data_IF_743881359714
#
_entry.id   IF_743881359714
#
_cell.length_a   1.000
_cell.length_b   1.000
_cell.length_c   1.000
_cell.angle_alpha   90.00
_cell.angle_beta   90.00
_cell.angle_gamma   90.00
#
_symmetry.space_group_name_H-M   'P 1'
#
loop_
_entity.id
_entity.type
_entity.pdbx_description
1 polymer ?
#
# COMPACT_ATOMS: atom_id res chain seq x y z
N UNK A 1 -2.85 -27.07 17.48
CA UNK A 1 -1.82 -26.45 17.29
C UNK A 1 -1.85 -25.04 15.62
N UNK A 2 -3.04 -25.43 14.82
CA UNK A 2 -3.28 -24.77 14.22
C UNK A 2 -3.74 -22.77 14.39
N UNK A 3 -4.17 -22.62 15.79
CA UNK A 3 -4.34 -21.17 16.85
C UNK A 3 -3.10 -20.70 16.95
N UNK A 4 -2.33 -21.36 17.12
CA UNK A 4 -1.07 -20.73 17.78
C UNK A 4 -0.33 -20.22 16.23
N UNK A 5 -0.16 -20.93 15.06
CA UNK A 5 0.25 -20.79 14.29
C UNK A 5 -0.25 -19.50 13.73
N UNK A 6 -1.21 -19.38 13.84
CA UNK A 6 -1.81 -18.43 13.05
C UNK A 6 -1.98 -16.71 13.86
N UNK A 7 -1.48 -16.95 15.09
CA UNK A 7 -1.23 -15.92 16.00
C UNK A 7 0.48 -15.38 16.02
N UNK A 8 0.82 -16.10 15.49
CA UNK A 8 2.65 -15.84 15.51
C UNK A 8 1.98 -15.11 14.33
N UNK A 9 1.68 -15.93 13.31
CA UNK A 9 1.70 -14.95 11.77
C UNK A 9 1.37 -13.75 12.00
N UNK A 10 -0.01 -13.56 13.05
CA UNK A 10 -0.06 -12.10 13.14
C UNK A 10 0.26 -11.05 13.64
N UNK A 11 1.29 -11.36 14.92
CA UNK A 11 2.19 -10.41 15.16
C UNK A 11 3.54 -10.70 14.30
N UNK A 12 3.89 -11.29 13.52
CA UNK A 12 4.69 -11.21 12.53
C UNK A 12 4.38 -10.09 11.50
N UNK A 13 3.27 -10.42 11.24
CA UNK A 13 2.48 -9.19 9.50
C UNK A 13 2.75 -7.77 10.63
N UNK A 14 2.08 -7.54 12.08
CA UNK A 14 1.98 -6.44 12.60
C UNK A 14 3.61 -5.56 12.41
N UNK A 15 4.14 -7.06 13.25
CA UNK A 15 5.32 -6.58 13.26
C UNK A 15 6.42 -5.42 11.96
N UNK A 16 5.81 -6.01 10.55
CA UNK A 16 6.22 -5.79 9.61
C UNK A 16 5.36 -4.49 9.14
N UNK A 17 4.33 -4.10 9.25
CA UNK A 17 3.65 -3.06 9.82
C UNK A 17 4.38 -1.75 10.25
N UNK A 18 4.95 -2.33 11.73
CA UNK A 18 5.56 -1.35 12.43
C UNK A 18 6.61 -0.76 12.03
N UNK A 19 7.37 -2.22 11.34
CA UNK A 19 8.71 -1.45 10.17
C UNK A 19 8.35 -0.82 9.34
N UNK A 20 7.62 -0.54 8.86
CA UNK A 20 7.25 0.26 7.83
C UNK A 20 6.88 1.50 8.33
N UNK A 21 6.05 1.82 9.42
CA UNK A 21 6.00 3.21 10.39
C UNK A 21 7.38 3.26 10.63
N UNK A 22 8.29 2.62 11.28
CA UNK A 22 9.44 3.17 11.21
C UNK A 22 10.31 4.02 10.29
N UNK A 23 10.28 3.57 9.01
CA UNK A 23 10.44 3.77 7.18
C UNK A 23 9.95 5.46 7.68
N UNK A 24 8.78 5.42 7.80
CA UNK A 24 7.84 6.93 7.59
C UNK A 24 8.63 7.69 8.74
N UNK A 25 9.05 7.03 9.72
CA UNK A 25 9.61 8.26 10.83
C UNK A 25 11.10 8.92 10.58
N UNK A 26 11.17 8.63 9.08
CA UNK A 26 12.57 8.63 8.92
C UNK A 26 13.07 10.40 8.52
N UNK A 27 11.73 11.22 7.84
CA UNK A 27 11.59 12.54 7.25
C UNK A 27 12.00 13.25 8.66
N UNK A 28 11.17 12.84 9.57
CA UNK A 28 11.17 13.31 11.02
C UNK A 28 12.99 13.77 11.63
N UNK A 29 13.34 12.72 11.25
CA UNK A 29 15.17 12.67 12.01
C UNK A 29 16.29 12.88 11.18
N UNK A 30 16.11 12.87 9.79
CA UNK A 30 17.06 12.98 8.72
C UNK A 30 17.26 14.62 9.21
N UNK A 31 16.85 15.72 9.81
CA UNK A 31 17.15 16.45 10.00
C UNK A 31 18.35 16.87 10.87
N UNK A 32 17.83 15.96 11.87
CA UNK A 32 18.99 15.89 12.81
C UNK A 32 19.88 15.18 12.91
N UNK A 33 20.05 14.29 11.49
CA UNK A 33 21.32 13.69 11.32
C UNK A 33 21.39 12.43 12.13
N UNK A 34 20.24 11.69 12.45
CA UNK A 34 20.07 10.68 13.15
C UNK A 34 19.21 9.91 12.76
N UNK A 35 19.11 8.00 12.84
CA UNK A 35 17.81 7.48 13.10
C UNK A 35 17.13 7.50 13.91
N UNK A 36 15.42 7.32 13.70
CA UNK A 36 14.38 7.55 14.28
C UNK A 36 15.13 6.67 15.85
N UNK A 37 14.68 7.31 16.34
CA UNK A 37 15.38 6.29 18.10
C UNK A 37 14.32 5.38 18.22
N UNK A 38 14.95 3.59 17.64
CA UNK A 38 13.88 2.73 17.68
C UNK A 38 13.15 2.25 19.38
N UNK A 39 14.12 2.33 20.42
CA UNK A 39 13.10 2.30 21.68
C UNK A 39 11.89 2.98 22.26
N UNK A 40 11.62 3.94 21.39
CA UNK A 40 10.33 5.07 21.63
C UNK A 40 9.34 4.52 20.55
N UNK A 41 9.44 4.15 19.29
CA UNK A 41 8.86 3.48 18.50
C UNK A 41 8.66 2.00 19.19
N UNK A 42 9.65 1.48 19.32
CA UNK A 42 8.93 0.22 20.05
C UNK A 42 7.79 0.12 21.32
N UNK A 43 8.30 1.33 22.01
CA UNK A 43 7.80 1.30 23.27
C UNK A 43 6.06 1.79 23.16
N UNK A 44 5.91 2.60 21.99
CA UNK A 44 4.71 3.36 22.12
C UNK A 44 4.05 2.35 21.11
N UNK A 45 4.41 1.57 19.97
CA UNK A 45 3.97 0.81 19.73
C UNK A 45 2.90 -0.62 20.13
N UNK A 46 4.32 -0.92 21.30
CA UNK A 46 3.53 -2.26 22.11
C UNK A 46 2.46 -1.45 23.00
N UNK A 47 2.73 0.06 23.53
CA UNK A 47 1.67 0.48 24.47
C UNK A 47 0.21 0.59 24.07
N UNK A 48 0.52 1.43 22.51
CA UNK A 48 -0.61 1.13 21.19
C UNK A 48 -1.37 -0.25 20.98
N UNK A 49 -0.53 -1.09 21.52
CA UNK A 49 -1.59 -2.10 20.48
C UNK A 49 -1.96 -3.11 21.99
N UNK A 50 -1.15 -3.02 22.77
CA UNK A 50 -2.15 -3.42 24.11
C UNK A 50 -3.10 -2.53 24.74
N UNK A 51 -2.70 -1.38 24.70
CA UNK A 51 -4.30 -0.50 25.21
C UNK A 51 -5.35 -0.57 24.19
N UNK A 52 -4.95 -0.44 22.94
CA UNK A 52 -5.92 -0.57 21.89
C UNK A 52 -6.54 -2.23 21.52
N UNK A 53 -5.68 -3.33 22.01
CA UNK A 53 -5.90 -4.49 21.19
C UNK A 53 -7.03 -5.35 22.67
N UNK A 54 -6.75 -4.75 23.64
CA UNK A 54 -7.55 -5.53 24.84
C UNK A 54 -8.69 -4.41 25.32
N UNK A 55 -9.03 -3.39 24.63
CA UNK A 55 -10.00 -2.39 24.75
C UNK A 55 -10.96 -3.23 23.58
N UNK A 56 -10.61 -3.46 22.09
CA UNK A 56 -11.47 -3.14 21.15
C UNK A 56 -11.68 -4.98 21.06
N UNK A 57 -11.03 -5.83 21.96
CA UNK A 57 -10.65 -6.87 22.03
C UNK A 57 -12.04 -7.49 23.21
N UNK A 58 -11.83 -6.29 24.17
CA UNK A 58 -12.97 -7.24 25.50
C UNK A 58 -14.32 -5.88 24.96
N UNK A 59 -14.30 -5.08 24.60
CA UNK A 59 -15.41 -4.36 24.44
C UNK A 59 -16.36 -4.50 22.71
N UNK A 60 -15.74 -5.09 22.00
CA UNK A 60 -16.23 -4.92 20.36
C UNK A 60 -16.43 -4.10 20.18
N UNK A 61 -16.35 -2.80 20.85
CA UNK A 61 -16.69 -1.07 20.20
C UNK A 61 -15.39 -0.47 20.36
N UNK A 62 -15.39 0.31 19.22
CA UNK A 62 -14.46 1.27 18.30
C UNK A 62 -14.08 2.75 19.35
N UNK A 63 -15.32 3.07 20.15
CA UNK A 63 -15.66 4.24 21.00
C UNK A 63 -14.87 4.60 22.41
N UNK A 64 -15.01 3.04 22.80
CA UNK A 64 -13.87 3.35 23.83
C UNK A 64 -12.20 3.22 23.98
N UNK A 65 -12.11 2.53 22.65
CA UNK A 65 -10.83 2.09 22.02
C UNK A 65 -10.26 3.59 21.83
N UNK A 66 -11.17 4.59 21.03
CA UNK A 66 -10.57 6.36 20.44
C UNK A 66 -10.44 6.87 21.84
N UNK A 67 -11.12 7.15 22.70
CA UNK A 67 -11.29 7.85 24.11
C UNK A 67 -9.51 7.59 24.51
N UNK A 68 -8.64 6.31 24.28
CA UNK A 68 -7.32 6.06 24.28
C UNK A 68 -6.79 7.01 23.86
N UNK A 69 -7.24 7.66 22.55
CA UNK A 69 -5.78 7.99 21.91
C UNK A 69 -5.49 9.03 22.83
N UNK A 70 -5.73 10.09 23.47
CA UNK A 70 -4.80 11.03 24.14
C UNK A 70 -3.66 10.26 25.69
N UNK A 71 -4.11 9.26 25.81
CA UNK A 71 -3.47 8.16 26.59
C UNK A 71 -2.24 7.79 25.81
N UNK A 72 -2.29 7.13 24.68
CA UNK A 72 -1.06 7.09 23.98
C UNK A 72 -0.33 8.02 23.25
N UNK A 73 -0.83 9.38 23.42
CA UNK A 73 -0.10 10.31 22.73
C UNK A 73 0.50 11.00 24.12
N UNK A 74 0.57 11.01 25.51
CA UNK A 74 0.95 11.33 26.56
C UNK A 74 2.34 10.30 26.50
N UNK A 75 2.11 8.99 26.59
CA UNK A 75 3.30 7.86 26.10
C UNK A 75 3.84 8.20 25.14
N UNK A 76 3.61 8.25 23.69
CA UNK A 76 4.77 9.16 22.96
C UNK A 76 5.67 10.39 23.27
N UNK A 77 4.81 11.35 23.85
CA UNK A 77 5.50 12.42 23.94
C UNK A 77 6.59 12.16 25.80
N UNK A 78 6.02 11.02 26.29
CA UNK A 78 6.94 10.92 27.47
C UNK A 78 7.96 10.10 27.69
N UNK A 79 8.20 9.50 26.24
CA UNK A 79 9.22 8.64 25.72
C UNK A 79 10.25 9.85 24.96
N UNK A 80 9.52 11.14 24.32
CA UNK A 80 10.40 12.14 24.11
C UNK A 80 10.15 12.64 22.50
N UNK A 81 8.90 11.95 22.32
CA UNK A 81 8.32 12.62 20.50
C UNK A 81 7.67 14.07 20.74
N UNK A 82 7.84 14.80 19.84
CA UNK A 82 6.77 15.42 19.76
C UNK A 82 5.45 15.49 19.80
N UNK A 83 4.79 16.34 21.01
CA UNK A 83 3.22 16.11 20.67
C UNK A 83 2.80 16.06 19.38
N UNK A 84 3.11 16.39 18.61
CA UNK A 84 2.52 16.11 16.84
C UNK A 84 2.56 15.05 16.53
N UNK A 85 4.18 14.18 16.81
CA UNK A 85 4.70 13.35 16.02
C UNK A 85 3.52 12.26 17.18
N UNK A 86 3.46 12.79 18.54
CA UNK A 86 2.76 11.72 19.23
C UNK A 86 1.12 11.10 18.68
N UNK A 87 0.66 12.25 18.48
CA UNK A 87 -0.92 12.48 17.79
C UNK A 87 -0.73 11.59 16.59
N UNK A 88 0.25 11.91 16.10
CA UNK A 88 0.14 10.93 14.40
C UNK A 88 0.23 9.67 14.57
N UNK A 89 1.35 9.29 15.54
CA UNK A 89 1.59 7.98 15.62
C UNK A 89 0.52 7.38 16.16
N UNK A 90 -0.25 7.90 17.23
CA UNK A 90 -1.52 7.40 17.98
C UNK A 90 -2.60 6.97 17.51
N UNK A 91 -2.94 7.62 16.01
CA UNK A 91 -4.23 8.34 14.97
C UNK A 91 -3.52 6.58 14.10
N UNK A 92 -2.49 6.54 13.73
CA UNK A 92 -2.04 5.70 12.88
C UNK A 92 -1.97 4.07 13.37
N UNK A 93 -1.60 3.66 14.65
CA UNK A 93 -1.64 2.97 15.24
C UNK A 93 -3.23 2.63 15.73
N UNK A 94 -4.04 3.06 16.10
CA UNK A 94 -5.25 2.62 16.40
C UNK A 94 -6.43 2.37 15.38
N UNK A 95 -5.92 3.16 14.24
CA UNK A 95 -6.44 2.50 12.77
C UNK A 95 -5.84 1.11 12.44
N UNK A 96 -4.29 0.59 12.78
CA UNK A 96 -3.42 -0.64 12.58
C UNK A 96 -4.02 -1.36 13.01
N UNK A 97 -4.64 -1.01 14.76
CA UNK A 97 -5.34 -2.39 15.30
C UNK A 97 -6.53 -2.24 14.99
N UNK A 98 -6.85 -1.19 14.57
CA UNK A 98 -8.39 -1.43 14.45
C UNK A 98 -8.63 -2.51 12.88
N UNK A 99 -7.95 -2.06 11.59
CA UNK A 99 -7.58 -2.60 10.52
C UNK A 99 -7.34 -4.42 11.01
N UNK A 100 -6.78 -4.57 11.80
CA UNK A 100 -5.89 -6.04 11.90
C UNK A 100 -7.16 -6.86 12.45
N UNK A 101 -7.69 -6.06 13.56
CA UNK A 101 -8.95 -7.00 14.00
C UNK A 101 -10.36 -7.03 13.36
N UNK A 102 -10.41 -6.14 12.13
CA UNK A 102 -11.71 -6.57 10.99
C UNK A 102 -11.35 -7.07 9.70
N UNK A 103 -10.04 -7.50 9.62
CA UNK A 103 -9.87 -8.02 8.42
C UNK A 103 -9.73 -9.53 8.25
N UNK A 104 -10.16 -9.61 7.17
CA UNK A 104 -10.29 -10.60 6.35
C UNK A 104 -9.16 -10.86 5.69
N UNK A 105 -7.79 -11.41 6.39
CA UNK A 105 -6.39 -11.48 5.44
C UNK A 105 -7.09 -11.69 3.89
N UNK A 106 -6.29 -10.87 3.35
CA UNK A 106 -6.06 -10.98 1.78
C UNK A 106 -4.56 -11.64 1.75
N UNK A 107 -4.33 -12.60 0.98
CA UNK A 107 -3.43 -13.40 0.70
C UNK A 107 -2.06 -12.63 -0.15
N UNK A 108 -2.37 -11.23 0.07
CA UNK A 108 -1.01 -10.53 -0.59
C UNK A 108 -0.90 -9.47 0.27
N UNK A 109 -1.14 -8.78 1.04
CA UNK A 109 -1.29 -7.99 2.11
C UNK A 109 0.36 -7.93 2.54
N UNK A 110 0.90 -8.90 2.56
CA UNK A 110 2.24 -8.43 3.12
C UNK A 110 3.50 -7.46 1.74
N UNK A 111 2.93 -7.94 0.67
CA UNK A 111 3.68 -7.73 -0.41
C UNK A 111 3.09 -6.21 -0.82
N UNK A 112 1.92 -5.86 -0.30
CA UNK A 112 1.68 -4.43 -0.34
C UNK A 112 2.40 -3.43 0.66
N UNK A 113 2.23 -4.30 1.96
CA UNK A 113 3.21 -3.43 2.95
C UNK A 113 4.30 -3.17 2.37
N UNK A 114 4.76 -4.15 1.46
CA UNK A 114 6.07 -3.89 1.41
C UNK A 114 6.31 -3.07 -0.08
N UNK A 115 5.86 -3.37 -0.78
CA UNK A 115 5.89 -2.77 -2.27
C UNK A 115 5.74 -0.75 -1.27
N UNK A 116 4.65 -0.20 -0.56
CA UNK A 116 4.54 0.50 -0.19
C UNK A 116 5.96 1.17 0.31
N UNK A 117 6.40 0.66 1.60
CA UNK A 117 7.51 0.87 2.40
C UNK A 117 9.01 0.64 1.43
N UNK A 118 8.81 0.22 0.54
CA UNK A 118 10.10 0.05 -0.63
C UNK A 118 9.80 1.41 -1.70
N UNK A 119 8.49 1.48 -2.13
CA UNK A 119 8.55 3.01 -3.22
C UNK A 119 8.76 4.06 -2.10
N UNK A 120 8.09 4.25 -0.66
CA UNK A 120 8.61 5.06 0.24
C UNK A 120 9.83 5.27 0.94
N UNK A 121 10.99 4.44 0.98
CA UNK A 121 12.13 4.09 1.08
C UNK A 121 13.21 4.75 0.43
N UNK A 122 12.86 4.27 -1.13
CA UNK A 122 13.06 4.67 -2.34
C UNK A 122 13.51 6.55 -2.13
N UNK A 123 11.92 6.94 -2.27
CA UNK A 123 11.84 8.33 -2.66
C UNK A 123 12.54 8.76 -1.19
N UNK A 124 12.51 8.41 0.30
CA UNK A 124 13.31 8.70 1.64
C UNK A 124 14.81 8.72 0.75
N UNK A 125 15.31 7.83 0.02
CA UNK A 125 16.73 7.33 0.39
C UNK A 125 17.16 8.77 -0.50
N UNK A 126 16.39 8.92 -2.20
CA UNK A 126 16.94 9.98 -3.01
C UNK A 126 16.83 11.54 -2.41
N UNK A 127 15.79 11.46 -2.08
CA UNK A 127 15.77 12.96 -0.99
C UNK A 127 17.07 12.74 0.31
N UNK A 128 17.12 11.63 1.33
CA UNK A 128 17.98 12.44 2.22
C UNK A 128 19.75 11.97 1.63
N UNK A 129 20.20 11.84 0.22
CA UNK A 129 21.26 11.53 -0.01
C UNK A 129 22.25 12.54 -0.06
N UNK A 130 21.21 14.06 -0.16
CA UNK A 130 22.15 15.13 -0.09
C UNK A 130 21.91 15.69 1.24
N UNK A 131 21.01 15.34 2.13
CA UNK A 131 20.95 15.54 3.74
C UNK A 131 21.88 14.83 4.43
N UNK A 132 21.59 13.72 4.46
CA UNK A 132 22.20 12.78 5.53
C UNK A 132 22.85 11.89 4.86
N UNK A 133 24.68 12.32 5.68
CA UNK A 133 25.81 11.62 5.26
C UNK A 133 25.68 10.03 5.16
N UNK A 134 24.82 9.19 6.42
CA UNK A 134 24.30 7.62 6.31
C UNK A 134 23.44 6.98 5.40
N UNK A 135 22.50 8.25 4.38
CA UNK A 135 21.45 7.73 3.52
C UNK A 135 21.75 5.99 3.09
N UNK A 136 23.28 6.28 2.57
CA UNK A 136 23.05 4.14 2.73
C UNK A 136 22.40 3.58 3.78
N UNK A 137 22.21 3.79 5.06
CA UNK A 137 21.50 2.75 5.57
C UNK A 137 19.75 2.92 5.06
N UNK A 138 19.63 3.96 4.68
CA UNK A 138 17.86 3.57 4.35
C UNK A 138 17.74 2.34 3.25
N UNK A 139 18.95 2.32 2.78
CA UNK A 139 18.58 1.10 1.84
C UNK A 139 18.69 -0.33 2.30
N UNK A 140 19.48 -0.57 3.56
CA UNK A 140 19.88 -1.51 4.70
C UNK A 140 18.51 -1.79 5.29
N UNK A 141 17.71 -0.55 5.44
CA UNK A 141 16.78 -1.17 6.02
C UNK A 141 15.74 -1.25 5.30
N UNK A 142 15.74 -0.97 4.11
CA UNK A 142 14.63 -1.71 3.34
C UNK A 142 14.78 -3.33 2.60
N UNK A 143 16.22 -2.94 1.91
CA UNK A 143 16.65 -4.21 2.36
C UNK A 143 15.99 -5.69 3.59
N UNK A 144 16.63 -5.26 4.92
CA UNK A 144 15.82 -6.00 6.11
C UNK A 144 14.73 -6.10 5.94
N UNK A 145 13.63 -4.96 5.39
CA UNK A 145 12.04 -5.35 5.77
C UNK A 145 11.80 -6.00 4.31
N UNK A 146 12.45 -6.22 3.26
CA UNK A 146 12.34 -7.53 2.00
C UNK A 146 12.53 -8.54 2.13
N UNK A 147 13.39 -8.96 2.98
CA UNK A 147 13.79 -9.98 3.71
C UNK A 147 13.20 -10.59 4.55
N UNK A 148 12.51 -9.62 5.88
CA UNK A 148 11.51 -10.02 6.76
C UNK A 148 10.17 -10.08 5.99
N UNK A 149 10.09 -9.32 4.97
CA UNK A 149 8.53 -10.14 4.03
C UNK A 149 8.67 -11.16 3.46
N UNK A 150 9.50 -11.33 3.30
CA UNK A 150 10.34 -13.14 2.74
C UNK A 150 9.75 -13.98 3.51
N UNK A 151 10.65 -13.93 5.21
CA UNK A 151 10.32 -14.73 5.84
C UNK A 151 8.96 -15.11 6.11
N UNK A 152 8.22 -13.76 6.19
CA UNK A 152 6.85 -14.24 6.89
C UNK A 152 6.25 -14.84 5.70
N UNK A 153 6.41 -14.67 4.23
CA UNK A 153 5.73 -15.23 3.34
C UNK A 153 6.07 -17.03 3.18
N UNK A 154 7.28 -17.12 3.65
CA UNK A 154 7.94 -18.18 3.67
C UNK A 154 7.01 -19.23 5.14
N UNK A 155 7.11 -18.71 6.07
CA UNK A 155 6.38 -18.94 7.29
C UNK A 155 4.93 -19.21 6.85
N UNK A 156 4.20 -18.37 6.10
CA UNK A 156 2.89 -18.57 5.80
C UNK A 156 2.46 -19.91 4.68
N UNK A 157 3.77 -20.12 4.05
CA UNK A 157 3.07 -21.20 3.02
C UNK A 157 3.75 -22.33 3.57
N UNK A 158 4.99 -22.33 4.72
CA UNK A 158 4.91 -23.77 5.64
C UNK A 158 3.80 -24.25 6.68
N UNK A 159 3.16 -22.96 6.99
CA UNK A 159 2.23 -22.99 8.01
C UNK A 159 1.16 -23.58 7.52
N UNK A 160 0.42 -23.05 6.02
CA UNK A 160 -0.62 -23.21 5.43
C UNK A 160 -0.69 -24.79 5.09
N UNK A 161 -1.65 -25.57 6.15
CA UNK A 161 -1.97 -26.69 5.87
C UNK A 161 -2.90 -27.28 4.55
N UNK A 162 -3.23 -26.14 3.85
CA UNK A 162 -4.52 -26.30 2.90
C UNK A 162 -3.82 -26.59 1.43
N UNK A 163 -2.41 -26.30 0.77
CA UNK A 163 -1.75 -25.70 0.15
C UNK A 163 -1.31 -27.46 -0.28
N UNK A 164 -1.33 -28.13 -1.61
CA UNK A 164 -0.38 -28.92 -1.64
C UNK A 164 1.06 -28.93 -2.21
N UNK A 165 1.53 -30.40 -1.62
CA UNK A 165 3.29 -30.09 -1.34
C UNK A 165 3.81 -30.00 -2.43
N UNK A 166 3.19 -29.81 -3.61
CA UNK A 166 3.44 -29.75 -4.93
C UNK A 166 3.72 -27.84 -5.07
N UNK A 167 2.87 -27.28 -4.41
CA UNK A 167 2.62 -25.92 -4.62
C UNK A 167 3.52 -25.12 -3.63
N UNK A 168 3.84 -25.82 -2.44
CA UNK A 168 4.64 -25.52 -1.58
C UNK A 168 6.23 -25.10 -2.05
N UNK A 169 6.49 -26.47 -2.79
CA UNK A 169 7.76 -27.11 -3.48
C UNK A 169 8.11 -25.83 -4.31
N UNK A 170 6.94 -25.52 -5.19
CA UNK A 170 6.78 -24.41 -6.54
C UNK A 170 7.37 -23.16 -5.74
N UNK A 171 6.45 -22.88 -4.76
CA UNK A 171 6.31 -21.13 -4.20
C UNK A 171 8.02 -21.05 -3.37
N UNK A 172 8.44 -22.10 -3.11
CA UNK A 172 9.62 -22.27 -2.14
C UNK A 172 11.02 -21.89 -3.44
N UNK A 173 10.93 -22.53 -4.39
CA UNK A 173 11.73 -22.73 -5.56
C UNK A 173 11.49 -20.87 -6.10
N UNK A 174 10.57 -20.39 -6.10
CA UNK A 174 9.96 -18.94 -6.71
C UNK A 174 10.58 -18.15 -5.65
N UNK A 175 10.18 -18.13 -4.27
CA UNK A 175 11.14 -17.35 -3.61
C UNK A 175 12.43 -17.53 -3.32
N UNK A 176 13.38 -18.80 -3.21
CA UNK A 176 14.45 -18.64 -3.38
C UNK A 176 15.19 -17.77 -4.78
N UNK A 177 14.25 -17.94 -5.72
CA UNK A 177 14.75 -17.72 -7.27
C UNK A 177 14.56 -15.66 -7.21
N UNK A 178 13.80 -15.53 -6.34
CA UNK A 178 13.59 -14.10 -5.75
C UNK A 178 14.41 -13.63 -4.81
N UNK A 179 14.98 -14.28 -4.38
CA UNK A 179 16.33 -13.59 -2.76
C UNK A 179 17.53 -13.80 -3.76
N UNK A 180 17.73 -14.79 -4.19
CA UNK A 180 18.90 -14.92 -5.38
C UNK A 180 18.64 -13.96 -6.63
N UNK A 181 17.90 -13.11 -7.33
CA UNK A 181 17.45 -12.21 -8.28
C UNK A 181 18.14 -10.69 -7.27
N UNK A 182 17.42 -10.75 -6.55
CA UNK A 182 17.47 -9.60 -5.18
C UNK A 182 18.89 -9.50 -4.98
N UNK A 183 19.48 -10.65 -4.08
CA UNK A 183 21.01 -10.04 -3.88
C UNK A 183 21.94 -10.36 -4.83
N UNK A 184 21.62 -10.90 -6.14
CA UNK A 184 23.10 -10.54 -7.19
C UNK A 184 22.25 -8.99 -8.28
N UNK A 185 21.21 -8.50 -7.49
CA UNK A 185 20.67 -7.26 -8.65
C UNK A 185 21.55 -6.23 -7.56
N UNK A 186 21.42 -6.79 -6.16
CA UNK A 186 21.81 -5.55 -5.10
C UNK A 186 23.55 -5.79 -4.91
N UNK A 187 24.22 -7.07 -5.33
CA UNK A 187 25.76 -7.16 -5.31
C UNK A 187 25.39 -6.39 -6.96
N UNK A 188 25.66 -6.17 -7.90
CA UNK A 188 25.85 -5.56 -8.96
C UNK A 188 25.63 -4.40 -9.03
N UNK A 189 24.56 -3.98 -8.33
CA UNK A 189 23.91 -2.77 -8.20
C UNK A 189 25.26 -1.78 -7.45
N UNK A 190 26.03 -2.33 -6.83
CA UNK A 190 26.62 -2.26 -5.35
C UNK A 190 28.40 -1.94 -6.29
N UNK A 191 28.52 -3.03 -7.49
CA UNK A 191 29.68 -3.45 -7.87
C UNK A 191 29.60 -2.27 -8.77
N UNK A 192 28.61 -1.79 -9.39
CA UNK A 192 28.55 -0.80 -10.39
C UNK A 192 28.31 0.26 -10.35
N UNK A 193 28.15 0.85 -8.84
CA UNK A 193 27.30 2.16 -8.50
C UNK A 193 28.25 2.92 -8.44
N UNK A 194 29.72 2.73 -7.54
CA UNK A 194 30.91 3.45 -8.18
C UNK A 194 31.55 3.79 -9.08
N UNK A 195 31.30 2.96 -10.48
CA UNK A 195 31.51 3.33 -11.59
C UNK A 195 30.42 4.18 -12.10
N UNK A 196 29.61 3.40 -12.15
CA UNK A 196 27.96 4.51 -12.85
C UNK A 196 28.32 5.89 -12.13
N UNK A 197 28.49 6.37 -11.07
CA UNK A 197 28.61 7.72 -9.78
C UNK A 197 29.68 8.31 -10.78
N UNK A 198 30.99 7.63 -10.53
CA UNK A 198 32.41 8.01 -11.69
C UNK A 198 32.08 8.67 -12.76
N UNK A 199 31.37 7.74 -13.84
CA UNK A 199 31.03 7.86 -14.82
C UNK A 199 29.89 9.45 -15.13
N UNK A 200 28.59 9.60 -14.14
CA UNK A 200 27.85 10.66 -13.91
C UNK A 200 28.66 11.61 -13.94
N UNK A 201 29.49 11.97 -12.63
CA UNK A 201 30.11 12.76 -12.49
C UNK A 201 31.25 13.59 -13.36
N UNK A 202 32.08 12.49 -13.92
CA UNK A 202 33.17 13.10 -14.96
C UNK A 202 31.99 13.37 -16.44
N UNK A 203 30.95 12.97 -16.75
CA UNK A 203 30.16 13.88 -17.60
C UNK A 203 29.52 14.67 -17.17
N UNK A 204 29.05 15.40 -15.69
CA UNK A 204 29.03 16.31 -15.10
C UNK A 204 29.67 17.09 -15.06
N UNK A 205 30.69 17.16 -14.31
CA UNK A 205 31.82 18.35 -14.53
C UNK A 205 32.38 18.45 -15.80
N UNK A 206 32.76 18.05 -17.08
CA UNK A 206 32.78 18.45 -18.17
C UNK A 206 32.09 19.43 -18.70
N UNK A 207 30.14 18.78 -18.82
CA UNK A 207 29.43 20.01 -19.03
C UNK A 207 29.56 20.67 -18.37
N UNK A 208 29.65 20.76 -17.03
CA UNK A 208 29.38 22.07 -16.19
C UNK A 208 30.73 23.09 -17.23
N UNK A 209 32.04 22.42 -17.20
CA UNK A 209 33.41 22.99 -17.35
C UNK A 209 32.96 23.58 -19.00
N UNK A 210 32.34 23.12 -19.88
CA UNK A 210 31.92 23.51 -21.45
C UNK A 210 31.05 24.87 -21.20
N UNK A 211 30.19 24.69 -19.90
CA UNK A 211 28.93 26.16 -19.89
C UNK A 211 30.07 26.60 -19.25
N UNK A 212 30.40 26.66 -18.70
CA UNK A 212 31.28 27.84 -17.79
C UNK A 212 32.34 28.60 -18.45
N UNK A 213 33.04 27.41 -19.78
CA UNK A 213 33.85 28.40 -20.65
C UNK A 213 33.14 29.38 -21.61
N UNK A 214 31.24 28.97 -22.45
CA UNK A 214 30.55 29.46 -22.52
C UNK A 214 29.85 30.65 -22.11
N UNK A 215 29.85 30.65 -20.70
CA UNK A 215 29.54 32.14 -19.96
C UNK A 215 30.46 32.90 -19.83
N UNK A 216 31.45 32.73 -19.89
CA UNK A 216 32.87 33.66 -19.75
C UNK A 216 33.00 34.64 -20.58
N UNK A 217 32.85 34.35 -21.87
CA UNK A 217 32.15 35.43 -22.90
C UNK A 217 31.09 36.39 -22.91
N UNK A 218 30.11 35.50 -22.62
CA UNK A 218 28.43 36.52 -22.09
C UNK A 218 28.81 37.94 -21.13
N UNK A 219 29.38 36.58 -19.85
CA UNK A 219 30.08 37.38 -18.69
C UNK A 219 30.81 39.03 -19.24
N UNK A 220 31.78 38.75 -19.72
CA UNK A 220 32.65 39.55 -20.21
C UNK A 220 31.90 40.90 -21.25
N UNK A 221 30.90 39.94 -22.01
CA UNK A 221 30.01 40.87 -22.96
C UNK A 221 28.84 42.24 -21.70
N UNK A 222 28.51 41.13 -20.99
CA UNK A 222 27.73 41.89 -20.17
C UNK A 222 28.11 42.99 -18.86
N UNK A 223 29.33 43.08 -18.34
CA UNK A 223 29.73 43.74 -17.82
C UNK A 223 30.75 44.67 -19.14
N UNK A 224 30.66 44.78 -19.79
CA UNK A 224 30.86 46.00 -21.24
C UNK A 224 29.96 46.67 -21.08
N UNK A 225 28.53 46.07 -21.04
CA UNK A 225 27.01 47.06 -21.46
C UNK A 225 26.84 47.37 -19.70
N UNK A 226 27.02 46.96 -18.91
CA UNK A 226 26.52 47.21 -17.39
C UNK A 226 27.87 48.60 -17.10
N UNK A 227 28.65 48.58 -17.88
CA UNK A 227 29.69 50.02 -17.41
C UNK A 227 30.46 49.53 -16.20
N UNK A 228 31.85 49.86 -16.63
CA UNK A 228 32.67 49.14 -15.66
C UNK A 228 32.99 50.03 -14.51
N UNK A 229 31.74 50.28 -13.07
CA UNK A 229 32.49 51.20 -12.25
C UNK A 229 32.67 49.87 -11.10
N UNK A 230 33.95 49.81 -11.75
CA UNK A 230 35.02 49.25 -10.70
C UNK A 230 35.21 49.98 -9.79
N UNK A 231 34.42 50.71 -8.90
CA UNK A 231 35.61 51.13 -7.95
C UNK A 231 36.80 50.46 -7.94
N UNK A 232 37.69 50.79 -8.13
CA UNK A 232 39.19 50.40 -7.43
C UNK A 232 39.34 50.38 -6.56
N UNK A 233 39.03 49.08 -5.84
CA UNK A 233 39.21 48.41 -4.50
C UNK A 233 40.76 48.41 -4.35
N UNK A 234 41.54 49.51 -3.71
CA UNK A 234 43.07 49.28 -3.67
C UNK A 234 43.26 47.94 -2.87
N UNK A 235 43.87 47.10 -3.79
CA UNK A 235 44.61 45.57 -3.93
C UNK A 235 45.81 45.87 -2.92
N UNK A 236 46.21 46.33 -1.30
CA UNK A 236 46.82 45.71 -0.98
C UNK A 236 47.96 44.91 -1.01
N UNK A 237 49.39 44.67 -1.21
CA UNK A 237 50.08 43.57 -1.51
C UNK A 237 49.96 42.42 -0.36
N UNK A 238 48.94 41.95 0.53
CA UNK A 238 48.62 41.06 1.49
C UNK A 238 50.00 39.95 0.82
N UNK A 239 50.80 39.25 1.76
CA UNK A 239 51.31 38.00 1.64
C UNK A 239 50.37 37.17 2.01
N UNK A 240 49.90 36.26 1.08
CA UNK A 240 49.18 34.93 1.23
C UNK A 240 49.96 34.35 0.94
N UNK A 241 51.17 34.17 2.03
CA UNK A 241 51.95 32.59 1.50
C UNK A 241 50.80 31.50 2.44
N UNK A 242 50.13 30.34 1.13
CA UNK A 242 50.62 28.95 1.98
C UNK A 242 49.24 28.85 2.73
N UNK A 243 48.11 29.04 3.13
CA UNK A 243 46.86 28.66 3.80
C UNK A 243 45.88 28.20 2.29
N UNK A 244 45.56 26.89 2.23
CA UNK A 244 44.31 26.26 1.14
C UNK A 244 43.44 26.63 2.96
N UNK A 245 42.59 27.98 1.98
CA UNK A 245 41.32 28.64 2.66
C UNK A 245 40.58 27.57 2.44
N UNK A 246 39.95 26.11 3.48
CA UNK A 246 39.11 25.66 3.74
C UNK A 246 38.04 26.57 3.65
N UNK A 247 37.73 27.59 2.80
CA UNK A 247 36.48 28.32 2.98
C UNK A 247 35.53 27.68 2.07
N UNK A 248 35.20 26.11 2.62
CA UNK A 248 33.80 25.95 2.23
C UNK A 248 33.30 25.45 3.93
N UNK A 249 31.88 26.29 3.64
CA UNK A 249 31.13 26.05 5.14
C UNK A 249 30.60 27.04 6.24
N UNK A 250 30.77 28.50 5.41
CA UNK A 250 30.29 29.69 6.85
C UNK A 250 29.40 30.38 5.92
N UNK A 251 28.72 30.44 4.91
CA UNK A 251 27.90 31.76 4.38
C UNK A 251 26.17 30.95 4.46
N UNK A 252 25.75 31.25 6.11
CA UNK A 252 24.55 30.93 6.53
C UNK A 252 24.09 32.48 5.44
N UNK A 253 23.68 32.25 4.42
CA UNK A 253 22.74 32.76 3.71
C UNK A 253 21.52 33.09 4.00
N UNK A 254 20.61 33.99 4.26
CA UNK A 254 19.48 33.87 4.67
C UNK A 254 18.19 33.44 3.63
N UNK A 255 18.80 32.05 3.19
CA UNK A 255 17.88 31.51 2.63
C UNK A 255 16.63 30.77 2.55
N UNK A 256 15.54 32.10 2.25
CA UNK A 256 14.32 31.55 2.49
C UNK A 256 13.91 30.61 2.79
N UNK A 257 13.50 30.65 4.49
CA UNK A 257 13.42 29.13 5.47
C UNK A 257 12.65 28.16 4.63
N UNK A 258 13.38 27.21 4.27
CA UNK A 258 12.83 25.89 3.03
C UNK A 258 12.35 25.13 4.34
N UNK A 259 12.73 25.36 5.66
CA UNK A 259 11.97 24.91 6.43
C UNK A 259 10.70 24.80 6.86
N UNK A 260 10.04 26.42 6.36
CA UNK A 260 9.10 26.33 6.76
C UNK A 260 7.85 25.98 5.67
N UNK A 261 8.35 26.13 4.03
CA UNK A 261 7.88 25.74 3.31
C UNK A 261 7.98 24.30 3.10
N UNK A 262 8.63 23.28 3.61
CA UNK A 262 8.51 21.84 3.73
C UNK A 262 7.66 21.52 5.03
N UNK A 263 7.42 21.92 6.06
CA UNK A 263 6.76 22.12 7.38
C UNK A 263 5.26 22.14 6.25
N UNK A 264 5.19 22.97 5.70
CA UNK A 264 3.34 23.77 5.15
C UNK A 264 3.06 22.64 4.16
N UNK A 265 3.91 22.29 3.19
CA UNK A 265 3.96 20.85 2.20
C UNK A 265 3.88 19.45 2.86
N UNK A 266 4.75 19.29 3.82
CA UNK A 266 4.10 18.22 5.10
C UNK A 266 2.81 18.11 5.69
N UNK A 267 2.88 19.17 5.93
CA UNK A 267 1.41 19.57 6.77
C UNK A 267 0.33 19.31 5.81
N UNK A 268 0.56 19.84 4.87
CA UNK A 268 -0.48 19.89 3.63
C UNK A 268 -0.80 18.26 2.97
N UNK A 269 0.31 17.68 2.64
CA UNK A 269 0.64 15.85 2.34
C UNK A 269 -0.50 15.45 3.39
N UNK A 270 -0.69 16.14 4.53
CA UNK A 270 -1.07 14.99 6.35
C UNK A 270 -2.47 15.29 6.07
N UNK A 271 -2.72 16.45 5.97
CA UNK A 271 -4.24 16.72 5.51
C UNK A 271 -4.66 16.68 4.53
N UNK A 272 -3.98 16.24 3.21
CA UNK A 272 -4.34 15.18 2.25
C UNK A 272 -4.99 13.78 2.49
N UNK A 273 -4.05 13.48 2.82
CA UNK A 273 -3.84 12.02 3.63
C UNK A 273 -5.36 11.90 4.70
N UNK A 274 -4.79 12.21 5.67
CA UNK A 274 -6.39 12.17 6.29
C UNK A 274 -7.60 12.46 5.99
N UNK A 275 -7.90 13.42 5.14
CA UNK A 275 -8.88 13.69 4.42
C UNK A 275 -8.85 12.52 3.38
N UNK A 276 -8.36 11.74 2.81
CA UNK A 276 -8.68 10.91 1.96
C UNK A 276 -8.99 9.57 2.52
N UNK A 277 -8.13 9.29 3.68
CA UNK A 277 -8.37 8.40 4.92
C UNK A 277 -10.22 8.41 5.41
N UNK A 278 -10.09 10.12 5.86
CA UNK A 278 -11.35 10.49 6.18
C UNK A 278 -13.11 9.51 5.73
N UNK A 279 -12.64 10.43 4.47
CA UNK A 279 -13.25 10.11 3.03
C UNK A 279 -13.88 9.08 2.85
N UNK A 280 -12.83 8.07 2.54
CA UNK A 280 -12.76 6.19 2.57
C UNK A 280 -13.55 5.68 3.83
N UNK A 281 -13.09 6.19 4.98
CA UNK A 281 -13.90 5.87 6.00
C UNK A 281 -15.61 5.67 6.03
N UNK A 282 -16.04 6.79 6.40
CA UNK A 282 -17.07 7.40 6.08
C UNK A 282 -18.04 6.70 5.12
N UNK A 283 -17.49 6.44 3.98
CA UNK A 283 -18.43 5.60 2.89
C UNK A 283 -18.22 4.33 2.89
N UNK A 284 -17.33 3.60 3.48
CA UNK A 284 -17.48 2.20 3.96
C UNK A 284 -18.17 1.91 5.50
N UNK A 285 -17.91 2.41 6.43
CA UNK A 285 -18.89 2.11 7.24
C UNK A 285 -20.37 2.38 7.82
N UNK A 286 -20.63 3.79 6.77
CA UNK A 286 -22.09 4.29 6.80
C UNK A 286 -22.63 3.64 5.94
N UNK A 287 -22.30 2.89 4.97
CA UNK A 287 -23.03 2.01 3.74
C UNK A 287 -23.03 0.85 4.18
N UNK A 288 -21.76 0.25 4.48
CA UNK A 288 -21.88 -1.11 4.73
C UNK A 288 -22.76 -1.40 5.78
N UNK A 289 -22.87 -1.39 6.96
CA UNK A 289 -23.84 -1.81 8.32
C UNK A 289 -25.42 -1.48 7.81
N UNK A 290 -26.08 -0.93 7.20
CA UNK A 290 -27.03 -0.86 6.74
C UNK A 290 -27.93 -1.96 6.04
N UNK A 291 -26.81 -2.97 5.40
CA UNK A 291 -27.38 -3.82 4.37
C UNK A 291 -27.33 -5.20 5.11
N UNK A 292 -26.32 -5.22 6.40
CA UNK A 292 -25.50 -6.71 6.54
C UNK A 292 -26.40 -7.65 7.91
N UNK A 293 -27.26 -6.76 8.13
CA UNK A 293 -28.10 -7.05 9.80
C UNK A 293 -29.28 -7.76 9.60
N UNK A 294 -29.91 -8.19 8.26
CA UNK A 294 -30.49 -9.35 8.71
C UNK A 294 -30.05 -10.83 8.27
N UNK A 295 -29.75 -10.83 9.73
CA UNK A 295 -30.29 -12.39 10.02
C UNK A 295 -30.51 -13.42 9.07
N UNK A 296 -30.52 -14.93 9.30
CA UNK A 296 -30.92 -16.22 8.58
C UNK A 296 -31.35 -15.83 7.35
N UNK A 297 -30.01 -16.79 6.26
CA UNK A 297 -30.46 -18.04 5.36
C UNK A 297 -29.21 -18.88 5.47
N UNK A 298 -28.72 -19.69 6.29
CA UNK A 298 -27.69 -21.11 7.03
C UNK A 298 -28.45 -22.29 6.27
N UNK A 299 -29.13 -22.17 5.27
CA UNK A 299 -29.66 -23.72 4.92
C UNK A 299 -29.63 -23.38 3.19
N UNK A 300 -28.58 -24.21 2.46
CA UNK A 300 -28.10 -24.94 1.24
C UNK A 300 -26.38 -24.16 0.56
N UNK A 301 -25.73 -24.53 1.49
CA UNK A 301 -24.27 -24.50 1.28
C UNK A 301 -24.04 -26.27 0.30
N UNK A 302 -24.51 -26.21 -0.67
CA UNK A 302 -23.97 -27.55 -1.35
C UNK A 302 -22.48 -27.42 -1.37
N UNK A 303 -21.39 -28.92 -1.18
CA UNK A 303 -19.92 -28.69 -1.54
C UNK A 303 -19.96 -28.25 -2.79
N UNK A 304 -19.50 -26.98 -3.42
CA UNK A 304 -18.96 -26.63 -4.66
C UNK A 304 -17.43 -26.72 -4.09
N UNK A 305 -17.24 -27.82 -5.20
CA UNK A 305 -15.64 -28.32 -5.56
C UNK A 305 -14.74 -26.70 -5.93
N UNK A 306 -14.14 -26.19 -4.41
CA UNK A 306 -13.27 -25.03 -4.73
C UNK A 306 -12.42 -25.35 -6.03
N UNK A 307 -12.74 -25.24 -6.86
CA UNK A 307 -11.35 -25.62 -8.19
C UNK A 307 -10.56 -24.13 -8.04
N UNK A 308 -9.22 -24.16 -7.76
CA UNK A 308 -8.17 -23.12 -7.61
C UNK A 308 -8.60 -22.16 -8.36
N UNK A 309 -8.87 -20.70 -8.44
CA UNK A 309 -9.20 -19.67 -8.87
C UNK A 309 -8.04 -18.80 -9.67
N UNK A 310 -7.60 -19.57 -10.85
CA UNK A 310 -6.67 -19.14 -11.60
C UNK A 310 -6.60 -17.47 -11.56
N UNK A 311 -5.64 -16.78 -10.87
CA UNK A 311 -5.32 -15.30 -11.28
C UNK A 311 -5.62 -14.55 -12.09
N UNK A 312 -5.43 -14.96 -13.48
CA UNK A 312 -5.50 -14.85 -14.59
C UNK A 312 -6.33 -15.06 -15.29
N UNK A 313 -7.81 -15.31 -14.74
CA UNK A 313 -9.01 -15.57 -14.95
C UNK A 313 -10.40 -13.88 -15.38
N UNK A 314 -10.14 -13.01 -16.63
CA UNK A 314 -10.81 -12.32 -16.41
C UNK A 314 -12.63 -12.66 -16.38
N UNK A 315 -12.62 -13.88 -16.39
CA UNK A 315 -14.38 -14.14 -15.50
C UNK A 315 -14.74 -13.39 -14.56
N UNK A 316 -13.59 -13.58 -13.50
CA UNK A 316 -14.06 -13.08 -12.18
C UNK A 316 -14.70 -11.50 -12.14
N UNK A 317 -14.19 -10.37 -12.51
CA UNK A 317 -14.37 -9.38 -13.26
C UNK A 317 -16.07 -9.21 -13.81
N UNK A 318 -16.08 -10.33 -14.45
CA UNK A 318 -17.62 -9.75 -15.03
C UNK A 318 -18.59 -10.73 -14.37
N UNK A 319 -18.99 -11.15 -13.20
CA UNK A 319 -19.64 -11.85 -11.91
C UNK A 319 -20.31 -10.39 -12.03
N UNK A 320 -22.16 -10.33 -12.39
CA UNK A 320 -22.75 -9.44 -12.07
C UNK A 320 -23.06 -9.46 -10.04
N UNK A 321 -23.19 -8.43 -9.97
CA UNK A 321 -23.21 -8.07 -8.17
C UNK A 321 -24.52 -8.16 -7.69
N UNK A 322 -25.84 -7.50 -8.67
CA UNK A 322 -27.19 -8.36 -8.55
C UNK A 322 -27.39 -9.81 -8.62
N UNK A 323 -28.10 -10.00 -7.79
CA UNK A 323 -27.91 -11.46 -7.11
C UNK A 323 -28.90 -12.60 -8.50
N UNK A 324 -29.74 -12.16 -8.90
CA UNK A 324 -30.69 -12.60 -10.07
C UNK A 324 -29.33 -13.09 -11.30
N UNK A 325 -28.98 -11.89 -11.62
CA UNK A 325 -28.05 -11.70 -12.40
C UNK A 325 -26.73 -13.07 -12.74
N UNK A 326 -26.14 -12.55 -11.26
CA UNK A 326 -25.61 -13.93 -10.50
C UNK A 326 -25.91 -15.48 -11.26
N UNK A 327 -27.04 -15.44 -10.07
CA UNK A 327 -27.43 -16.47 -10.79
C UNK A 327 -28.36 -17.21 -12.08
N UNK A 328 -28.26 -16.42 -12.54
CA UNK A 328 -28.29 -16.81 -14.60
C UNK A 328 -26.92 -17.00 -15.41
N UNK A 329 -26.04 -16.08 -14.82
CA UNK A 329 -24.88 -16.54 -15.48
C UNK A 329 -24.29 -17.49 -15.11
N UNK A 330 -24.44 -17.95 -13.64
CA UNK A 330 -23.92 -19.43 -13.26
C UNK A 330 -24.53 -20.76 -13.58
N UNK A 331 -26.08 -20.38 -14.20
CA UNK A 331 -26.84 -21.59 -14.99
C UNK A 331 -26.39 -21.26 -16.30
N UNK A 332 -26.37 -20.54 -17.10
CA UNK A 332 -25.70 -20.38 -18.15
C UNK A 332 -24.55 -21.23 -18.50
N UNK A 333 -23.42 -20.72 -17.89
CA UNK A 333 -22.40 -21.53 -17.45
C UNK A 333 -22.09 -23.06 -17.21
N UNK A 334 -23.04 -23.57 -16.84
CA UNK A 334 -23.38 -24.95 -16.41
C UNK A 334 -23.87 -25.62 -17.42
N UNK A 335 -24.96 -24.57 -18.11
CA UNK A 335 -25.42 -25.20 -19.13
C UNK A 335 -24.74 -25.30 -20.70
N UNK A 336 -23.53 -24.50 -20.75
CA UNK A 336 -22.42 -24.04 -21.92
C UNK A 336 -21.70 -25.36 -21.58
N UNK A 337 -21.50 -25.82 -20.45
CA UNK A 337 -20.35 -27.41 -20.04
C UNK A 337 -21.19 -28.29 -20.67
N UNK A 338 -22.53 -28.54 -20.64
CA UNK A 338 -22.93 -29.69 -21.07
C UNK A 338 -23.93 -29.39 -22.76
N UNK A 339 -23.56 -28.27 -23.45
CA UNK A 339 -23.86 -28.26 -24.91
C UNK A 339 -25.19 -27.82 -24.97
N UNK A 340 -25.60 -27.38 -23.91
CA UNK A 340 -27.27 -26.52 -24.34
C UNK A 340 -27.09 -25.44 -23.78
N UNK A 341 -25.70 -24.53 -23.60
CA UNK A 341 -25.79 -22.90 -23.48
C UNK A 341 -26.37 -22.27 -24.40
N UNK A 342 -26.35 -21.15 -24.20
CA UNK A 342 -27.05 -19.98 -25.06
C UNK A 342 -25.78 -19.76 -26.42
N UNK A 343 -26.27 -19.66 -27.31
CA UNK A 343 -25.81 -19.25 -28.56
C UNK A 343 -25.00 -17.96 -28.42
N UNK A 344 -23.94 -17.89 -29.50
CA UNK A 344 -23.96 -16.21 -29.86
C UNK A 344 -25.13 -15.27 -30.22
N UNK A 345 -25.43 -15.83 -31.61
CA UNK A 345 -26.54 -14.78 -32.02
C UNK A 345 -28.11 -15.04 -31.31
N UNK A 346 -28.12 -16.24 -30.44
CA UNK A 346 -29.45 -16.14 -29.32
C UNK A 346 -29.16 -15.12 -28.24
N UNK A 347 -31.16 -14.35 -28.19
CA UNK A 347 -31.41 -13.86 -27.03
C UNK A 347 -31.73 -14.73 -25.99
N UNK A 348 -31.57 -13.90 -24.59
CA UNK A 348 -32.49 -14.92 -23.38
C UNK A 348 -33.25 -15.63 -23.59
N UNK A 349 -33.97 -15.03 -24.21
CA UNK A 349 -35.53 -15.81 -24.45
C UNK A 349 -35.97 -16.24 -25.41
N UNK A 350 -34.77 -16.29 -26.40
CA UNK A 350 -34.66 -17.59 -27.94
C UNK A 350 -34.00 -18.40 -26.92
N UNK A 351 -33.25 -18.60 -26.24
CA UNK A 351 -32.58 -19.74 -25.24
C UNK A 351 -33.45 -20.81 -24.58
N UNK A 352 -34.10 -19.25 -23.26
CA UNK A 352 -34.87 -20.35 -22.59
C UNK A 352 -35.63 -20.43 -23.05
N UNK A 353 -36.34 -20.28 -24.05
CA UNK A 353 -38.06 -20.78 -24.97
C UNK A 353 -37.72 -22.44 -25.39
N UNK A 354 -35.89 -22.76 -25.85
CA UNK A 354 -35.68 -23.63 -26.75
C UNK A 354 -35.33 -24.41 -25.36
N UNK A 355 -35.35 -24.68 -24.40
CA UNK A 355 -35.31 -25.80 -23.42
C UNK A 355 -36.49 -26.21 -23.17
N UNK A 356 -36.69 -27.46 -22.69
CA UNK A 356 -37.25 -28.57 -22.50
C UNK A 356 -38.15 -28.43 -20.84
N UNK A 357 -38.81 -27.24 -20.82
CA UNK A 357 -39.68 -27.07 -19.54
C UNK A 357 -40.84 -26.16 -19.34
N UNK A 358 -41.61 -26.72 -18.26
CA UNK A 358 -42.62 -25.72 -18.08
C UNK A 358 -43.05 -24.29 -18.46
N UNK A 359 -44.09 -23.92 -19.41
CA UNK A 359 -43.98 -22.56 -20.22
C UNK A 359 -43.90 -20.92 -18.59
N UNK A 360 -44.38 -21.97 -17.53
CA UNK A 360 -44.94 -21.07 -16.45
C UNK A 360 -43.58 -20.44 -16.06
N UNK A 361 -42.43 -21.29 -16.16
CA UNK A 361 -41.16 -21.15 -14.90
C UNK A 361 -40.57 -20.28 -16.50
N UNK A 362 -40.79 -21.11 -17.79
CA UNK A 362 -39.80 -19.60 -18.47
C UNK A 362 -39.97 -18.58 -18.49
N UNK A 363 -41.16 -18.16 -18.58
CA UNK A 363 -41.47 -16.68 -18.28
C UNK A 363 -41.41 -16.00 -17.36
N UNK A 364 -41.37 -16.25 -16.04
CA UNK A 364 -40.93 -16.22 -14.35
C UNK A 364 -38.81 -15.90 -14.54
N UNK A 365 -38.39 -16.64 -15.23
CA UNK A 365 -36.83 -16.74 -15.38
C UNK A 365 -37.28 -15.16 -16.17
N UNK A 366 -37.66 -15.31 -17.71
CA UNK A 366 -37.43 -14.26 -18.66
C UNK A 366 -37.38 -12.68 -17.84
N UNK A 367 -39.09 -12.69 -17.67
CA UNK A 367 -39.36 -11.71 -16.71
C UNK A 367 -38.42 -11.03 -15.61
N UNK A 368 -38.28 -12.21 -14.52
CA UNK A 368 -37.25 -11.47 -13.77
C UNK A 368 -35.91 -11.03 -13.73
N UNK A 369 -35.39 -12.19 -15.10
CA UNK A 369 -34.15 -11.67 -15.35
C UNK A 369 -33.67 -10.16 -15.99
N UNK A 370 -34.77 -9.68 -17.04
CA UNK A 370 -34.87 -8.72 -17.82
C UNK A 370 -35.39 -7.30 -17.00
N UNK A 371 -36.23 -7.85 -16.14
CA UNK A 371 -36.18 -6.97 -14.89
C UNK A 371 -35.10 -6.26 -14.18
N UNK A 372 -34.23 -7.59 -13.76
CA UNK A 372 -32.92 -7.39 -12.75
C UNK A 372 -31.96 -6.69 -13.74
N UNK A 373 -32.00 -6.55 -15.41
CA UNK A 373 -31.08 -6.26 -16.37
C UNK A 373 -31.07 -4.93 -17.22
N UNK A 374 -32.65 -4.60 -17.19
CA UNK A 374 -32.79 -3.10 -17.59
C UNK A 374 -33.54 -2.10 -16.67
N UNK A 375 -34.22 -2.87 -15.82
CA UNK A 375 -34.99 -2.07 -14.74
C UNK A 375 -34.53 -1.91 -13.62
N UNK A 376 -34.70 -0.84 -13.18
CA UNK A 376 -33.92 0.00 -11.76
C UNK A 376 -34.66 -0.43 -10.46
N UNK A 377 -35.67 -1.72 -10.30
CA UNK A 377 -36.62 -1.95 -10.06
C UNK A 377 -35.64 -3.10 -8.92
N UNK A 378 -35.95 -3.41 -7.49
CA UNK A 378 -35.45 -3.61 -6.27
C UNK A 378 -36.31 -4.98 -6.61
N UNK A 379 -35.88 -6.33 -7.14
CA UNK A 379 -36.86 -7.71 -7.01
C UNK A 379 -36.86 -7.74 -5.46
N UNK A 380 -38.18 -8.18 -5.10
CA UNK A 380 -39.04 -8.23 -3.79
C UNK A 380 -38.33 -9.93 -3.80
N UNK A 381 -38.67 -10.12 -2.12
CA UNK A 381 -37.70 -11.52 -1.90
C UNK A 381 -38.45 -12.26 -2.53
N UNK A 382 -40.04 -12.82 -2.36
CA UNK A 382 -41.29 -13.02 -3.27
C UNK A 382 -40.58 -13.98 -4.60
N UNK A 383 -40.59 -12.67 -5.37
CA UNK A 383 -40.04 -12.55 -6.90
C UNK A 383 -38.85 -13.36 -6.96
N UNK A 384 -37.89 -13.37 -5.93
CA UNK A 384 -35.96 -14.01 -5.84
C UNK A 384 -36.72 -15.17 -5.62
N UNK A 385 -37.45 -15.91 -4.54
CA UNK A 385 -37.90 -16.99 -4.07
C UNK A 385 -38.49 -17.81 -5.39
N UNK A 386 -39.50 -17.31 -6.02
CA UNK A 386 -40.19 -17.89 -7.61
C UNK A 386 -38.86 -17.98 -8.78
N UNK A 387 -38.20 -16.97 -8.74
CA UNK A 387 -37.02 -17.12 -9.54
C UNK A 387 -36.18 -18.09 -9.13
N UNK A 388 -35.58 -18.71 -8.04
CA UNK A 388 -34.81 -19.67 -7.28
C UNK A 388 -35.50 -21.00 -8.48
N UNK A 389 -36.82 -20.65 -7.70
CA UNK A 389 -37.42 -22.18 -7.89
C UNK A 389 -37.98 -22.33 -9.45
N UNK A 390 -37.49 -21.66 -10.26
CA UNK A 390 -38.27 -21.80 -11.28
C UNK A 390 -36.75 -22.17 -12.16
N UNK A 391 -35.36 -21.53 -11.59
CA UNK A 391 -34.13 -22.11 -12.01
C UNK A 391 -33.58 -23.38 -11.71
N UNK A 392 -34.21 -23.76 -10.19
CA UNK A 392 -33.88 -25.07 -9.86
C UNK A 392 -34.85 -25.97 -10.79
N UNK A 393 -35.99 -25.93 -11.12
CA UNK A 393 -36.52 -26.78 -11.91
C UNK A 393 -35.91 -26.85 -13.14
N UNK A 394 -35.39 -25.99 -14.14
CA UNK A 394 -34.46 -26.24 -14.75
C UNK A 394 -32.96 -27.18 -14.57
N UNK A 395 -32.58 -27.76 -13.21
CA UNK A 395 -31.66 -28.67 -13.17
C UNK A 395 -32.36 -30.11 -13.01
N UNK A 396 -33.66 -30.35 -13.13
CA UNK A 396 -34.41 -31.50 -13.53
C UNK A 396 -33.96 -31.67 -14.66
#
# INVERSE_FOLDING_TARGET
MKARQHDILCWLMFLLEMYTLYLFMLPFSIYAQSLPPAIPIVTMTLSAALLYGVILYKTKSVKPALALIPLVVLIGTGVGYHVYVSVLLALIMFWRVLSNLEDRREETHELKVFAIAFIAGLILYFWSYYIFDDSWLILVLIFVHFLFTLGIRAFSIITSSQTDEASKRRNFKWMIGTLLLASTAAFLGGSVYPYFKQSFHFVMYYLTLGLSYLAIPLLNFLALLVGNTQEQEETTPGYYVGEVYNFVHQERNDVLDFRLIFWTVAIGLLCALLFFLYKKFIHSTFIGHAASDSTTDNLLAMPAEKKPANPFSIRSRLTPENEVRRLFYKTEAIFAKKECGRKEFQTVEDWITSLSMDSSAKQTIIETYHRARYGDKVINKQELTDYRTAIKKLWK
#
